data_IF_538180465038
#
_entry.id   IF_538180465038
#
_cell.length_a   1.000
_cell.length_b   1.000
_cell.length_c   1.000
_cell.angle_alpha   90.00
_cell.angle_beta   90.00
_cell.angle_gamma   90.00
#
_symmetry.space_group_name_H-M   'P 1'
#
loop_
_entity.id
_entity.type
_entity.pdbx_description
1 polymer ?
#
# COMPACT_ATOMS: atom_id res chain seq x y z
N UNK A 1 8.58 -10.90 13.17
CA UNK A 1 9.89 -9.87 13.36
C UNK A 1 10.12 -9.79 15.19
N UNK A 2 10.59 -11.15 15.72
CA UNK A 2 10.80 -11.93 17.20
C UNK A 2 11.71 -12.94 17.02
N UNK A 3 12.46 -12.82 18.64
CA UNK A 3 12.65 -14.46 18.82
C UNK A 3 11.60 -14.75 20.34
N UNK A 4 12.22 -15.60 21.00
CA UNK A 4 11.31 -15.59 21.92
C UNK A 4 11.08 -14.55 23.10
N UNK A 5 11.95 -14.03 23.29
CA UNK A 5 12.03 -12.68 24.31
C UNK A 5 12.70 -11.15 23.37
N UNK A 6 12.75 -11.31 22.72
CA UNK A 6 13.43 -10.05 21.93
C UNK A 6 12.54 -9.89 20.87
N UNK A 7 11.98 -8.39 20.81
CA UNK A 7 11.31 -7.76 19.46
C UNK A 7 12.27 -6.50 18.89
N UNK A 8 12.33 -6.96 17.62
CA UNK A 8 13.05 -5.51 16.51
C UNK A 8 11.71 -5.06 15.60
N UNK A 9 12.34 -3.70 15.40
CA UNK A 9 11.28 -2.88 14.84
C UNK A 9 12.20 -1.71 14.42
N UNK A 10 11.86 -0.54 13.72
CA UNK A 10 12.50 0.26 12.37
C UNK A 10 13.16 -0.46 11.38
N UNK A 11 14.29 -0.11 10.69
CA UNK A 11 14.87 -0.47 10.05
C UNK A 11 15.75 -1.88 10.34
N UNK A 12 16.19 -2.26 11.87
CA UNK A 12 16.28 -3.41 12.12
C UNK A 12 14.92 -4.65 11.60
N UNK A 13 14.54 -4.28 11.95
CA UNK A 13 12.73 -5.32 11.74
C UNK A 13 12.72 -4.86 10.02
N UNK A 14 12.47 -4.03 9.37
CA UNK A 14 11.99 -3.61 7.81
C UNK A 14 12.83 -2.37 7.05
N UNK A 15 13.70 -2.87 7.22
CA UNK A 15 14.20 -1.03 6.04
C UNK A 15 13.83 -1.00 4.78
N UNK A 16 13.42 0.15 4.52
CA UNK A 16 12.75 0.28 3.10
C UNK A 16 14.24 1.43 2.73
N UNK A 17 14.10 1.61 0.90
CA UNK A 17 14.70 2.51 0.42
C UNK A 17 13.67 4.17 0.78
N UNK A 18 14.09 5.34 0.01
CA UNK A 18 14.09 6.41 0.48
C UNK A 18 12.87 6.63 -0.52
N UNK A 19 12.22 5.90 -1.30
CA UNK A 19 11.65 6.59 -2.34
C UNK A 19 10.31 7.12 -1.99
N UNK A 20 9.63 6.51 -0.97
CA UNK A 20 8.27 7.49 -0.26
C UNK A 20 8.82 8.32 0.79
N UNK A 21 9.81 8.33 1.23
CA UNK A 21 10.74 9.01 2.66
C UNK A 21 9.63 8.37 3.66
N UNK A 22 9.18 7.08 4.02
CA UNK A 22 8.20 6.08 4.80
C UNK A 22 9.30 5.51 5.65
N UNK A 23 10.24 5.66 5.79
CA UNK A 23 11.00 4.83 6.96
C UNK A 23 11.07 5.07 7.84
N UNK A 24 11.42 6.53 8.32
CA UNK A 24 11.44 6.81 9.39
C UNK A 24 9.76 7.01 10.62
N UNK A 25 9.22 6.89 9.33
CA UNK A 25 7.33 7.45 9.83
C UNK A 25 7.06 6.09 9.93
N UNK A 26 7.01 4.80 9.44
CA UNK A 26 6.89 3.17 9.77
C UNK A 26 7.64 3.24 11.16
N UNK A 27 8.57 3.69 10.98
CA UNK A 27 9.48 2.72 12.44
C UNK A 27 8.98 3.98 13.72
N UNK A 28 8.49 5.18 13.87
CA UNK A 28 7.80 5.46 14.66
C UNK A 28 6.34 4.88 14.87
N UNK A 29 5.43 4.90 14.00
CA UNK A 29 4.34 3.60 14.11
C UNK A 29 5.10 2.60 14.76
N UNK A 30 5.88 1.60 14.87
CA UNK A 30 6.03 0.32 15.05
C UNK A 30 6.31 0.69 16.74
N UNK A 31 7.33 1.96 17.10
CA UNK A 31 6.82 2.26 18.53
C UNK A 31 5.42 1.97 19.28
N UNK A 32 4.58 3.27 18.25
CA UNK A 32 3.40 3.14 18.58
C UNK A 32 2.76 1.87 18.69
N UNK A 33 2.65 0.81 17.95
CA UNK A 33 2.19 -0.27 17.84
C UNK A 33 2.70 -0.98 18.95
N UNK A 34 4.11 -1.13 19.38
CA UNK A 34 5.10 -1.52 20.30
C UNK A 34 4.42 -1.28 21.95
N UNK A 35 4.00 0.08 22.04
CA UNK A 35 3.28 0.78 23.25
C UNK A 35 2.11 0.31 23.59
N UNK A 36 0.99 -0.39 22.04
CA UNK A 36 0.08 -0.89 22.41
C UNK A 36 -0.17 -1.88 23.02
N UNK A 37 0.92 -2.86 22.31
CA UNK A 37 1.38 -4.33 22.40
C UNK A 37 1.57 -4.45 23.63
N UNK A 38 2.53 -3.99 24.30
CA UNK A 38 3.45 -3.82 25.83
C UNK A 38 1.96 -3.46 26.46
N UNK A 39 0.86 -2.51 26.50
CA UNK A 39 -0.47 -2.20 27.89
C UNK A 39 -1.16 -3.63 27.30
N UNK A 40 -1.40 -3.97 26.29
CA UNK A 40 -2.52 -5.11 25.72
C UNK A 40 -1.47 -6.19 26.11
N UNK A 41 -0.47 -6.83 27.15
CA UNK A 41 0.80 -7.78 27.15
C UNK A 41 0.09 -8.03 29.31
N UNK A 42 -0.31 -6.67 29.40
CA UNK A 42 -0.59 -6.52 31.03
C UNK A 42 0.33 -7.17 31.84
N UNK A 43 2.11 -7.11 31.40
CA UNK A 43 2.83 -7.95 32.20
C UNK A 43 3.25 -9.34 31.39
N UNK A 44 2.52 -9.88 30.63
CA UNK A 44 2.77 -11.37 29.84
C UNK A 44 4.03 -10.97 28.98
N UNK A 45 5.01 -10.74 29.32
CA UNK A 45 6.28 -10.22 28.34
C UNK A 45 6.64 -11.55 27.45
N UNK A 46 6.19 -12.96 27.43
CA UNK A 46 6.35 -14.05 26.75
C UNK A 46 5.35 -13.96 26.05
N UNK A 47 4.28 -13.48 25.88
CA UNK A 47 3.34 -13.12 24.91
C UNK A 47 3.34 -11.82 23.63
N UNK A 48 4.48 -11.26 24.47
CA UNK A 48 4.54 -9.97 23.82
C UNK A 48 5.07 -9.77 22.00
N UNK A 49 5.92 -10.17 22.05
CA UNK A 49 7.03 -10.41 20.85
C UNK A 49 5.63 -11.45 19.19
N UNK A 50 5.06 -11.95 19.94
CA UNK A 50 3.81 -12.21 19.10
C UNK A 50 2.69 -11.56 18.80
N UNK A 51 2.21 -10.94 19.84
CA UNK A 51 1.16 -9.89 20.06
C UNK A 51 1.74 -8.49 19.31
N UNK A 52 3.10 -8.22 19.32
CA UNK A 52 3.69 -6.96 18.45
C UNK A 52 3.72 -7.47 16.90
N UNK A 53 4.71 -8.69 16.61
CA UNK A 53 4.90 -8.78 15.06
C UNK A 53 3.49 -9.63 14.59
N UNK A 54 2.12 -10.20 15.12
CA UNK A 54 1.31 -10.21 14.87
C UNK A 54 0.23 -8.99 13.93
N UNK A 55 0.60 -7.84 14.97
CA UNK A 55 0.13 -6.50 14.39
C UNK A 55 0.71 -5.40 13.68
N UNK A 56 1.93 -5.97 13.75
CA UNK A 56 2.95 -5.04 13.02
C UNK A 56 3.24 -5.42 11.26
N UNK A 57 3.30 -6.72 11.08
CA UNK A 57 3.86 -7.66 9.90
C UNK A 57 3.56 -7.23 8.86
N UNK A 58 1.95 -7.49 8.60
CA UNK A 58 1.27 -7.03 7.54
C UNK A 58 1.80 -5.57 6.96
N UNK A 59 1.61 -4.77 7.81
CA UNK A 59 2.05 -3.08 7.63
C UNK A 59 3.40 -2.95 6.66
N UNK A 60 4.32 -3.94 7.78
CA UNK A 60 5.72 -3.74 7.49
C UNK A 60 6.66 -4.36 6.12
N UNK A 61 5.65 -5.20 5.38
CA UNK A 61 4.98 -6.15 4.47
C UNK A 61 4.67 -5.17 3.11
N UNK A 62 3.42 -4.28 3.28
CA UNK A 62 2.93 -3.81 2.57
C UNK A 62 3.45 -2.71 2.20
N UNK A 63 4.13 -2.18 2.78
CA UNK A 63 5.07 -0.66 2.69
C UNK A 63 6.48 -1.29 2.00
N UNK A 64 6.96 -2.56 2.34
CA UNK A 64 7.97 -2.85 1.52
C UNK A 64 7.66 -3.39 0.18
N UNK A 65 6.56 -3.91 0.36
CA UNK A 65 6.42 -4.11 -1.46
C UNK A 65 6.11 -3.04 -2.27
N UNK A 66 5.22 -1.83 -1.56
CA UNK A 66 4.62 -0.68 -2.11
C UNK A 66 5.93 0.10 -2.64
N UNK A 67 6.99 0.03 -1.75
CA UNK A 67 8.63 0.55 -1.77
C UNK A 67 9.54 -0.41 -2.81
N UNK A 68 9.20 -1.68 -3.01
CA UNK A 68 10.15 -2.14 -3.95
C UNK A 68 9.18 -1.74 -5.72
N UNK A 69 8.51 -1.91 -5.89
CA UNK A 69 7.41 -1.48 -7.05
C UNK A 69 7.95 0.05 -7.02
N UNK A 70 7.90 0.71 -6.76
CA UNK A 70 8.23 2.39 -6.80
C UNK A 70 9.86 2.31 -7.11
N UNK A 71 10.48 1.67 -6.45
CA UNK A 71 12.04 1.57 -6.11
C UNK A 71 12.59 1.17 -7.96
N UNK A 72 11.50 0.11 -8.40
CA UNK A 72 12.10 -0.29 -9.88
C UNK A 72 12.38 0.31 -11.11
N UNK A 73 11.61 1.97 -10.47
CA UNK A 73 11.99 3.08 -11.75
C UNK A 73 13.40 3.77 -11.68
N UNK A 74 13.96 3.14 -10.33
CA UNK A 74 15.75 3.32 -9.67
C UNK A 74 16.77 2.79 -10.48
N UNK A 75 16.18 1.50 -10.49
CA UNK A 75 17.26 0.87 -11.04
C UNK A 75 16.73 0.55 -13.01
N UNK A 76 17.66 0.12 -13.36
CA UNK A 76 17.96 0.10 -15.04
C UNK A 76 16.93 -0.38 -16.02
N UNK A 77 15.90 -0.56 -15.35
CA UNK A 77 14.76 -0.72 -16.14
C UNK A 77 14.16 0.54 -16.86
N UNK A 78 14.38 1.57 -16.00
CA UNK A 78 13.89 2.92 -16.15
C UNK A 78 12.61 3.32 -16.53
N UNK A 79 12.03 4.03 -16.32
CA UNK A 79 10.48 4.67 -16.87
C UNK A 79 8.81 3.48 -17.26
N UNK A 80 9.63 2.57 -17.75
CA UNK A 80 9.20 1.42 -18.39
C UNK A 80 8.48 0.37 -17.65
N UNK A 81 9.29 0.24 -16.95
CA UNK A 81 9.08 -0.81 -15.90
C UNK A 81 7.35 -1.34 -15.23
N UNK A 82 7.11 -2.39 -15.26
CA UNK A 82 5.39 -2.63 -15.44
C UNK A 82 5.20 -2.54 -13.63
N UNK A 83 6.03 -2.40 -13.08
CA UNK A 83 5.60 -2.25 -11.43
C UNK A 83 5.15 -0.84 -11.03
N UNK A 84 6.68 0.25 -12.12
CA UNK A 84 6.67 1.45 -11.39
C UNK A 84 5.61 2.00 -12.29
N UNK A 85 5.13 1.63 -13.57
CA UNK A 85 3.75 2.02 -14.82
C UNK A 85 2.53 1.78 -13.80
N UNK A 86 2.50 0.43 -13.35
CA UNK A 86 1.22 0.73 -12.76
C UNK A 86 1.01 1.64 -11.31
N UNK A 87 2.01 1.72 -10.48
CA UNK A 87 1.94 3.12 -9.40
C UNK A 87 1.78 4.46 -9.89
N UNK A 88 2.11 4.65 -11.35
CA UNK A 88 2.30 5.85 -11.86
C UNK A 88 0.67 6.12 -12.25
N UNK A 89 0.09 5.05 -13.01
CA UNK A 89 -1.07 4.92 -14.11
C UNK A 89 -2.30 5.21 -12.29
N UNK A 90 -2.38 3.85 -11.45
CA UNK A 90 -2.75 4.48 -10.10
C UNK A 90 -2.77 5.24 -9.91
N UNK A 91 -1.61 6.34 -9.40
CA UNK A 91 -2.06 7.68 -9.01
C UNK A 91 -2.61 8.56 -10.36
N UNK A 92 -2.23 8.64 -11.57
CA UNK A 92 -2.98 9.36 -12.24
C UNK A 92 -4.36 9.09 -12.93
N UNK A 93 -4.42 7.67 -12.84
CA UNK A 93 -6.17 7.63 -13.01
C UNK A 93 -6.58 7.65 -12.06
N UNK A 94 -6.30 7.46 -10.82
CA UNK A 94 -6.91 7.55 -9.65
C UNK A 94 -7.42 8.84 -9.37
N UNK A 95 -6.32 10.27 -9.48
CA UNK A 95 -6.74 11.23 -9.31
C UNK A 95 -7.82 12.04 -10.59
N UNK A 96 -8.08 11.74 -11.70
CA UNK A 96 -9.13 11.26 -12.58
C UNK A 96 -10.55 10.95 -12.29
N UNK A 97 -10.33 9.31 -11.82
CA UNK A 97 -11.77 7.99 -11.34
C UNK A 97 -12.12 9.54 -9.90
N UNK A 98 -11.06 9.40 -9.31
CA UNK A 98 -11.28 10.33 -8.05
C UNK A 98 -12.55 11.50 -7.76
N UNK A 99 -12.13 12.44 -9.01
CA UNK A 99 -13.17 13.42 -10.05
C UNK A 99 -14.53 13.24 -10.18
N UNK A 100 -14.55 12.00 -11.33
CA UNK A 100 -15.51 11.93 -12.08
C UNK A 100 -16.55 10.68 -11.21
N UNK A 101 -15.69 9.55 -10.55
CA UNK A 101 -16.63 8.71 -9.75
C UNK A 101 -16.09 8.61 -9.02
N UNK A 102 -16.27 9.54 -7.68
CA UNK A 102 -15.77 9.31 -6.09
C UNK A 102 -16.97 8.35 -5.07
N UNK A 103 -18.20 8.42 -5.83
CA UNK A 103 -18.81 6.45 -5.14
C UNK A 103 -17.84 5.88 -5.18
N UNK A 104 -17.49 5.33 -6.61
CA UNK A 104 -17.16 4.03 -6.94
C UNK A 104 -15.01 3.60 -6.47
N UNK A 105 -14.55 5.09 -6.34
CA UNK A 105 -13.13 5.06 -6.50
C UNK A 105 -12.72 5.38 -4.97
N UNK A 106 -13.49 6.42 -4.33
CA UNK A 106 -13.41 7.09 -3.34
C UNK A 106 -12.52 8.02 -3.62
N UNK A 107 -12.18 8.90 -2.64
CA UNK A 107 -12.06 10.75 -2.60
C UNK A 107 -10.46 11.23 -3.26
N UNK A 108 -9.61 10.01 -3.12
CA UNK A 108 -8.52 10.44 -3.45
C UNK A 108 -7.75 8.81 -3.71
N UNK A 109 -6.60 9.09 -4.64
CA UNK A 109 -6.03 7.43 -5.01
C UNK A 109 -5.27 7.12 -3.53
N UNK A 110 -5.32 5.77 -3.12
CA UNK A 110 -5.49 5.00 -2.41
C UNK A 110 -3.61 5.28 -1.89
N UNK A 111 -2.76 5.35 -2.79
CA UNK A 111 -1.44 5.48 -2.63
C UNK A 111 -0.71 6.78 -2.33
N UNK A 112 -1.64 7.92 -2.69
CA UNK A 112 -1.28 9.53 -1.99
C UNK A 112 -2.00 9.17 -0.36
N UNK A 113 -2.43 8.44 0.43
CA UNK A 113 -3.20 8.49 1.23
C UNK A 113 -1.97 7.83 2.45
N UNK A 114 -0.58 7.32 1.82
CA UNK A 114 0.44 7.17 2.47
C UNK A 114 0.84 8.39 3.57
N UNK A 115 1.14 7.90 4.84
CA UNK A 115 1.25 8.75 5.72
C UNK A 115 -0.08 9.66 6.29
N UNK A 116 -0.94 9.14 6.20
CA UNK A 116 -2.58 9.54 6.52
C UNK A 116 -2.76 8.92 7.92
N UNK A 117 -2.13 7.86 8.58
CA UNK A 117 -2.36 7.20 9.58
C UNK A 117 -3.28 6.13 9.00
N UNK A 118 -3.30 5.83 8.31
CA UNK A 118 -4.06 4.48 8.11
C UNK A 118 -3.07 3.22 7.44
N UNK A 119 -3.40 2.33 7.57
CA UNK A 119 -2.72 1.15 7.99
C UNK A 119 -2.15 0.88 6.69
N UNK A 120 -0.50 0.39 6.44
CA UNK A 120 -0.10 0.75 4.79
C UNK A 120 -0.78 -0.60 4.67
N UNK A 121 -0.98 -1.94 5.21
CA UNK A 121 -1.80 -3.01 4.33
C UNK A 121 -2.88 -2.96 3.90
N UNK A 122 -4.07 -1.75 4.96
CA UNK A 122 -5.18 -1.38 4.09
C UNK A 122 -4.60 -0.23 2.69
N UNK A 123 -3.94 0.58 2.56
CA UNK A 123 -3.12 1.21 1.42
C UNK A 123 -2.63 0.56 0.30
N UNK A 124 -2.37 -0.56 0.83
CA UNK A 124 -1.74 -1.40 -0.76
C UNK A 124 -2.53 -2.55 -0.89
N UNK A 125 -3.78 -3.00 -0.21
CA UNK A 125 -5.23 -3.51 -0.99
C UNK A 125 -5.73 -2.76 -1.45
N UNK A 126 -5.82 -1.51 -1.16
CA UNK A 126 -6.90 -0.19 -1.86
C UNK A 126 -6.60 -0.10 -3.38
N UNK A 127 -4.96 0.12 -3.15
CA UNK A 127 -4.74 0.23 -4.36
C UNK A 127 -4.83 -0.85 -5.38
N UNK A 128 -4.09 -2.04 -4.98
CA UNK A 128 -4.85 -3.45 -5.73
C UNK A 128 -6.15 -3.54 -6.01
N UNK A 129 -7.17 -3.19 -5.21
CA UNK A 129 -8.42 -2.95 -6.00
C UNK A 129 -8.97 -2.19 -7.02
N UNK A 130 -8.79 -0.66 -6.35
CA UNK A 130 -8.68 0.66 -7.20
C UNK A 130 -7.79 0.00 -8.94
N UNK A 131 -6.63 -0.71 -8.63
CA UNK A 131 -6.28 -0.91 -10.19
C UNK A 131 -7.67 -2.35 -10.87
N UNK A 132 -7.93 -3.17 -9.83
CA UNK A 132 -8.72 -4.39 -10.57
C UNK A 132 -10.38 -3.36 -11.12
N UNK A 133 -10.49 -2.21 -10.66
CA UNK A 133 -11.69 -1.26 -10.86
C UNK A 133 -11.61 -0.90 -11.83
N UNK A 134 -10.35 0.03 -11.67
CA UNK A 134 -9.90 0.56 -13.30
C UNK A 134 -9.77 -0.33 -14.51
N UNK A 135 -9.33 -1.58 -14.19
CA UNK A 135 -9.30 -1.95 -15.32
C UNK A 135 -10.88 -2.63 -15.91
N UNK A 136 -12.01 -2.95 -14.92
CA UNK A 136 -13.47 -3.61 -14.85
C UNK A 136 -13.84 -2.15 -15.67
N UNK A 137 -13.92 -1.10 -15.43
CA UNK A 137 -14.64 0.00 -15.95
C UNK A 137 -13.83 0.60 -17.23
N UNK A 138 -12.98 -0.02 -17.45
CA UNK A 138 -11.66 0.49 -18.87
C UNK A 138 -12.50 -0.90 -19.51
N UNK A 139 -12.72 -2.01 -19.44
CA UNK A 139 -13.25 -3.47 -19.93
C UNK A 139 -14.74 -2.92 -20.56
N UNK A 140 -15.78 -2.35 -19.69
CA UNK A 140 -16.48 -2.06 -19.51
C UNK A 140 -17.05 -0.71 -20.87
N UNK A 141 -16.05 0.04 -20.84
CA UNK A 141 -16.19 1.36 -22.04
C UNK A 141 -15.47 0.97 -23.33
N UNK A 142 -14.78 -0.10 -23.19
CA UNK A 142 -14.26 -0.61 -24.53
C UNK A 142 -15.40 -1.79 -25.38
N UNK A 143 -16.29 -2.41 -24.23
CA UNK A 143 -17.83 -2.84 -24.86
C UNK A 143 -18.90 -2.35 -25.33
N UNK A 144 -18.80 -0.95 -24.31
CA UNK A 144 -20.24 0.12 -24.76
C UNK A 144 -19.27 0.63 -26.14
N UNK A 145 -18.11 0.78 -26.50
CA UNK A 145 -17.85 1.25 -27.52
C UNK A 145 -18.12 0.82 -29.07
N UNK A 146 -17.50 -0.82 -28.71
CA UNK A 146 -17.58 -2.11 -29.76
C UNK A 146 -19.38 -1.71 -30.09
N UNK A 147 -20.12 -2.14 -28.67
CA UNK A 147 -21.55 -2.17 -29.17
C UNK A 147 -22.34 -0.82 -29.57
N UNK A 148 -21.82 0.60 -29.71
CA UNK A 148 -22.21 1.58 -30.23
C UNK A 148 -21.37 1.83 -31.86
N UNK A 149 -20.19 1.21 -32.06
CA UNK A 149 -19.63 1.08 -33.50
C UNK A 149 -20.89 0.28 -34.16
N UNK A 150 -20.80 -0.97 -33.79
CA UNK A 150 -21.93 -2.23 -34.46
C UNK A 150 -23.57 -1.67 -34.69
N UNK A 151 -23.66 -0.61 -33.79
CA UNK A 151 -24.88 -0.04 -34.47
C UNK A 151 -25.23 1.43 -35.42
N UNK A 152 -24.13 1.35 -35.65
CA UNK A 152 -23.66 2.61 -36.77
C UNK A 152 -23.73 2.24 -37.88
N UNK A 153 -23.25 0.45 -38.17
CA UNK A 153 -23.18 0.09 -39.73
C UNK A 153 -24.64 -1.09 -39.32
#
# INVERSE_FOLDING_TARGET
>A
MYAPSCVILGDAAHAVTPVFGQGANSALESCLVLDKALTAANGDLDALPKKFSDSRLADAHALYELDRKAYSFFRRKGPFDPDFVQLLAHVILGTVLSKIVPFLYGPKPALLQLGSGIPYSQITAAVARDAKLAVVLGVALVLLLIAKLLRLF
#
